data_IF_013757901907
#
_entry.id   IF_013757901907
#
_cell.length_a   1.000
_cell.length_b   1.000
_cell.length_c   1.000
_cell.angle_alpha   90.00
_cell.angle_beta   90.00
_cell.angle_gamma   90.00
#
_symmetry.space_group_name_H-M   'P 1'
#
loop_
_entity.id
_entity.type
_entity.pdbx_description
1 polymer ?
#
# COMPACT_ATOMS: atom_id res chain seq x y z
N UNK A 1 -10.44 -0.28 18.63
CA UNK A 1 -9.82 -0.14 17.49
C UNK A 1 -8.19 -0.32 17.39
N UNK A 2 -7.68 -0.79 16.76
CA UNK A 2 -6.06 -1.51 16.05
C UNK A 2 -5.83 -1.34 14.83
N UNK A 3 -4.42 -0.78 14.80
CA UNK A 3 -3.91 -0.47 13.81
C UNK A 3 -2.72 -1.14 13.55
N UNK A 4 -2.79 -1.36 12.22
CA UNK A 4 -1.44 -1.91 11.08
C UNK A 4 -0.36 -0.81 11.02
N UNK A 5 0.99 -0.52 11.82
CA UNK A 5 1.81 0.16 11.54
C UNK A 5 3.13 -0.10 10.95
N UNK A 6 3.78 0.65 10.35
CA UNK A 6 5.08 0.22 9.67
C UNK A 6 5.85 1.47 9.46
N UNK A 7 7.37 1.22 9.36
CA UNK A 7 8.49 2.39 8.93
C UNK A 7 9.10 2.07 8.43
N UNK A 8 9.17 2.49 7.19
CA UNK A 8 10.63 2.55 5.69
C UNK A 8 11.25 3.78 6.03
N UNK A 9 12.66 3.41 5.38
CA UNK A 9 13.28 4.87 5.09
C UNK A 9 13.79 4.08 3.66
N UNK A 10 13.34 4.94 2.69
CA UNK A 10 13.96 4.69 1.29
C UNK A 10 15.29 5.90 0.68
N UNK A 11 16.14 5.49 -0.01
CA UNK A 11 17.36 6.38 -0.62
C UNK A 11 16.77 7.11 -1.58
N UNK A 12 16.08 7.78 -1.73
CA UNK A 12 15.62 8.44 -3.04
C UNK A 12 14.64 10.02 -2.23
N UNK A 13 14.31 10.90 -3.11
CA UNK A 13 13.34 11.72 -3.11
C UNK A 13 12.34 11.43 -2.28
N UNK A 14 11.25 12.30 -1.47
CA UNK A 14 10.13 11.99 -1.21
C UNK A 14 8.92 11.88 -2.53
N UNK A 15 9.38 12.90 -2.91
CA UNK A 15 8.63 13.42 -4.87
C UNK A 15 8.55 11.87 -5.21
N UNK A 16 9.55 11.28 -5.20
CA UNK A 16 9.93 9.74 -6.12
C UNK A 16 8.91 8.99 -5.69
N UNK A 17 8.56 8.73 -3.64
CA UNK A 17 8.28 7.73 -3.52
C UNK A 17 6.31 8.33 -3.35
N UNK A 18 6.48 9.36 -3.28
CA UNK A 18 4.56 10.10 -3.97
C UNK A 18 4.36 9.67 -5.38
N UNK A 19 5.23 10.24 -5.81
CA UNK A 19 5.25 9.41 -7.29
C UNK A 19 4.60 7.66 -7.37
N UNK A 20 5.27 6.93 -6.59
CA UNK A 20 4.70 5.51 -6.15
C UNK A 20 3.67 5.61 -6.03
N UNK A 21 2.90 6.06 -5.17
CA UNK A 21 1.78 5.96 -4.31
C UNK A 21 0.41 6.54 -5.01
N UNK A 22 0.75 7.55 -6.19
CA UNK A 22 -0.08 8.23 -6.45
C UNK A 22 -0.71 8.86 -7.69
N UNK A 23 -0.16 7.48 -8.12
CA UNK A 23 0.12 6.74 -9.60
C UNK A 23 -0.39 5.81 -10.00
N UNK A 24 -1.27 5.26 -11.28
CA UNK A 24 -1.79 3.96 -11.24
C UNK A 24 -0.32 3.24 -11.66
N UNK A 25 0.15 3.79 -13.15
CA UNK A 25 1.57 2.98 -12.99
C UNK A 25 2.77 3.25 -11.54
N UNK A 26 3.10 3.78 -10.97
CA UNK A 26 3.55 3.72 -9.26
C UNK A 26 2.88 1.94 -8.81
N UNK A 27 1.47 2.66 -8.50
CA UNK A 27 0.81 1.32 -7.53
C UNK A 27 0.83 0.24 -8.03
N UNK A 28 0.73 -0.04 -9.71
CA UNK A 28 0.80 -1.30 -10.59
C UNK A 28 2.42 -1.84 -10.23
N UNK A 29 3.29 -1.32 -9.90
CA UNK A 29 4.74 -1.38 -10.02
C UNK A 29 5.01 -1.59 -8.86
N UNK A 30 4.57 -1.73 -7.79
CA UNK A 30 4.82 -2.07 -6.68
C UNK A 30 3.84 -2.72 -5.43
N UNK A 31 2.70 -2.79 -5.52
CA UNK A 31 1.86 -3.34 -5.16
C UNK A 31 1.43 -4.57 -5.83
N UNK A 32 0.46 -4.48 -7.01
CA UNK A 32 -0.08 -5.59 -7.75
C UNK A 32 -0.07 -5.17 -9.39
N UNK A 33 -0.13 -5.98 -10.28
CA UNK A 33 -0.30 -4.95 -11.67
C UNK A 33 -1.13 -5.32 -12.14
N UNK A 34 -2.48 -5.86 -11.65
CA UNK A 34 -3.83 -5.49 -12.29
C UNK A 34 -4.57 -4.42 -10.95
N UNK A 35 -3.74 -3.13 -11.64
CA UNK A 35 -4.35 -1.96 -10.99
C UNK A 35 -5.14 -1.02 -11.81
N UNK A 36 -6.10 -0.30 -11.54
CA UNK A 36 -6.95 0.19 -12.64
C UNK A 36 -7.67 1.14 -12.08
N UNK A 37 -8.07 2.64 -12.31
CA UNK A 37 -8.87 3.76 -12.17
C UNK A 37 -10.44 3.48 -12.70
N UNK A 38 -11.22 3.53 -12.05
CA UNK A 38 -12.95 3.98 -12.55
C UNK A 38 -13.48 4.80 -11.68
N UNK A 39 -14.19 5.42 -12.27
CA UNK A 39 -15.11 6.13 -11.49
C UNK A 39 -14.36 7.29 -10.31
N UNK A 40 -13.53 7.34 -10.01
CA UNK A 40 -12.77 8.01 -8.90
C UNK A 40 -12.25 7.07 -7.67
N UNK A 41 -12.28 5.54 -8.34
CA UNK A 41 -11.98 4.45 -7.12
C UNK A 41 -10.80 3.84 -8.00
N UNK A 42 -9.80 3.41 -7.36
CA UNK A 42 -8.88 2.65 -7.62
C UNK A 42 -9.08 1.30 -7.25
N UNK A 43 -9.06 -0.12 -8.17
CA UNK A 43 -9.53 -0.92 -8.22
C UNK A 43 -8.02 -1.64 -8.65
N UNK A 44 -7.49 -2.95 -7.26
CA UNK A 44 -6.64 -3.44 -6.89
C UNK A 44 -6.93 -5.07 -6.91
N UNK A 45 -6.40 -6.10 -7.69
CA UNK A 45 -7.13 -6.82 -7.57
C UNK A 45 -5.77 -7.81 -7.90
N UNK A 46 -5.67 -9.54 -6.89
CA UNK A 46 -4.73 -10.16 -6.67
C UNK A 46 -5.09 -11.50 -7.54
N UNK A 47 -5.66 -11.66 -8.70
CA UNK A 47 -6.41 -12.92 -9.45
C UNK A 47 -7.41 -13.51 -7.98
N UNK A 48 -7.43 -14.74 -8.06
CA UNK A 48 -7.89 -15.64 -7.62
C UNK A 48 -8.16 -15.01 -5.80
N UNK A 49 -7.12 -14.67 -4.98
CA UNK A 49 -7.52 -14.00 -4.17
C UNK A 49 -8.44 -12.89 -3.81
N UNK A 50 -9.11 -12.10 -4.94
CA UNK A 50 -9.63 -11.43 -4.52
C UNK A 50 -9.53 -10.03 -4.79
N UNK A 51 -9.80 -9.12 -4.61
CA UNK A 51 -9.11 -7.63 -4.50
C UNK A 51 -9.72 -6.66 -3.48
N UNK A 52 -9.49 -5.29 -3.28
CA UNK A 52 -9.89 -4.26 -3.09
C UNK A 52 -10.30 -2.80 -3.74
N UNK A 53 -11.05 -2.44 -3.74
CA UNK A 53 -11.76 -1.09 -4.17
C UNK A 53 -11.68 -0.08 -3.30
N UNK A 54 -10.68 1.07 -3.37
CA UNK A 54 -10.01 2.33 -2.36
C UNK A 54 -10.17 3.22 -3.25
N UNK A 55 -11.12 3.80 -2.15
CA UNK A 55 -11.11 6.40 -2.73
C UNK A 55 -10.39 6.32 -1.66
N UNK A 56 -9.47 7.44 -3.09
CA UNK A 56 -8.71 8.73 -2.92
C UNK A 56 -9.26 9.66 -1.79
N UNK A 57 -9.04 10.06 -0.54
CA UNK A 57 -9.42 10.90 0.49
C UNK A 57 -8.55 11.96 0.42
N UNK A 58 -7.27 11.80 0.39
CA UNK A 58 -6.68 12.89 0.29
C UNK A 58 -5.04 12.34 0.12
N UNK A 59 -4.58 13.46 -1.01
CA UNK A 59 -3.29 13.61 -1.66
C UNK A 59 -2.54 14.50 -1.63
N UNK A 60 -1.45 15.13 -1.20
CA UNK A 60 -0.52 15.67 -0.75
C UNK A 60 0.84 16.07 -1.60
N UNK A 61 1.45 16.14 -2.41
CA UNK A 61 2.55 15.79 -2.98
C UNK A 61 3.66 15.86 -1.83
N UNK A 62 4.61 14.99 -1.63
CA UNK A 62 5.74 14.71 -0.76
C UNK A 62 4.93 15.01 0.96
N UNK A 63 3.78 14.50 0.61
CA UNK A 63 3.23 15.05 2.57
C UNK A 63 2.46 13.34 2.82
N UNK A 64 1.47 13.50 2.03
CA UNK A 64 0.30 12.48 2.22
C UNK A 64 -0.49 11.51 1.29
N UNK A 65 -0.61 10.59 1.32
CA UNK A 65 -1.76 9.97 0.63
C UNK A 65 -2.75 9.18 1.11
N UNK A 66 -3.47 9.11 1.44
CA UNK A 66 -4.43 8.53 2.25
C UNK A 66 -5.67 8.12 1.14
N UNK A 67 -6.33 6.95 1.70
CA UNK A 67 -7.38 6.09 1.13
C UNK A 67 -8.49 5.53 2.28
N UNK A 68 -9.46 5.15 1.31
CA UNK A 68 -10.46 4.43 2.13
C UNK A 68 -10.84 3.31 1.80
N UNK A 69 -11.30 2.35 2.50
CA UNK A 69 -11.61 1.19 1.52
C UNK A 69 -12.99 0.81 1.65
N UNK A 70 -13.25 0.65 0.08
CA UNK A 70 -14.78 1.14 0.23
C UNK A 70 -15.63 -0.64 -0.72
N UNK A 71 -14.73 -1.37 -0.65
CA UNK A 71 -15.10 -2.97 -1.51
C UNK A 71 -13.86 -3.93 -1.10
N UNK A 72 -14.18 -4.89 -1.05
CA UNK A 72 -13.58 -6.06 -0.57
C UNK A 72 -13.85 -6.99 0.51
N UNK A 73 -12.34 -7.54 1.47
CA UNK A 73 -13.18 -8.36 2.67
C UNK A 73 -13.29 -7.44 4.03
N UNK A 74 -14.99 -7.88 4.66
CA UNK A 74 -15.22 -7.37 5.29
C UNK A 74 -14.77 -6.92 6.66
N UNK A 75 -13.74 -7.20 6.96
CA UNK A 75 -12.55 -6.64 7.94
C UNK A 75 -11.39 -5.23 7.50
N UNK A 76 -11.60 -5.06 6.10
CA UNK A 76 -11.09 -4.00 5.30
C UNK A 76 -11.88 -2.36 5.29
N UNK A 77 -13.25 -3.11 4.43
CA UNK A 77 -14.64 -1.88 4.21
C UNK A 77 -14.49 -1.00 5.62
N UNK A 78 -14.33 0.43 5.16
CA UNK A 78 -14.33 1.49 5.94
C UNK A 78 -13.11 1.59 6.66
N UNK A 79 -12.33 1.12 6.45
CA UNK A 79 -10.44 1.11 7.31
C UNK A 79 -9.66 2.30 6.25
N UNK A 80 -8.77 2.49 6.93
CA UNK A 80 -8.23 3.75 5.89
C UNK A 80 -7.05 3.40 5.97
N UNK A 81 -6.44 3.12 4.79
CA UNK A 81 -4.74 3.28 4.75
C UNK A 81 -3.88 4.54 4.30
N UNK A 82 -2.73 4.70 4.84
CA UNK A 82 -2.44 6.56 5.00
C UNK A 82 -0.43 6.21 4.81
N UNK A 83 -0.40 6.87 4.17
CA UNK A 83 1.24 7.08 4.01
C UNK A 83 1.54 8.89 4.35
N UNK A 84 1.78 8.91 5.37
CA UNK A 84 2.64 10.13 5.82
C UNK A 84 4.27 10.07 5.31
N UNK A 85 4.74 11.24 4.37
CA UNK A 85 6.33 11.08 3.73
C UNK A 85 6.92 12.21 4.09
N UNK A 86 7.81 12.22 4.57
CA UNK A 86 8.85 12.89 4.82
C UNK A 86 10.18 13.01 4.43
N UNK A 87 11.11 14.20 4.51
CA UNK A 87 12.49 14.02 3.75
C UNK A 87 13.20 13.60 4.91
N UNK A 88 14.10 13.19 5.78
CA UNK A 88 15.01 13.12 6.37
C UNK A 88 16.57 12.48 5.66
N UNK A 89 16.90 13.33 5.20
CA UNK A 89 18.61 13.34 4.51
C UNK A 89 18.63 13.45 3.11
N UNK A 90 19.25 11.70 3.04
CA UNK A 90 18.91 11.32 1.93
C UNK A 90 17.98 10.21 1.41
N UNK A 91 17.20 10.52 2.82
CA UNK A 91 16.11 9.35 2.67
C UNK A 91 14.53 9.78 2.89
N UNK A 92 13.82 9.45 2.07
CA UNK A 92 12.45 9.66 2.02
C UNK A 92 12.10 8.35 2.76
N UNK A 93 11.52 9.34 4.38
CA UNK A 93 10.38 8.53 5.46
C UNK A 93 9.51 8.13 5.40
N UNK A 94 8.57 6.85 5.36
CA UNK A 94 7.03 6.45 5.25
C UNK A 94 6.79 6.12 6.12
N UNK A 95 5.83 6.62 7.04
CA UNK A 95 5.10 6.09 8.19
C UNK A 95 3.63 5.49 7.55
N UNK A 96 3.61 4.31 7.78
CA UNK A 96 2.47 3.71 6.93
C UNK A 96 1.61 3.01 8.33
N UNK A 97 0.58 3.16 7.63
CA UNK A 97 -0.59 2.93 8.90
C UNK A 97 -1.82 2.47 8.15
N UNK A 98 -2.11 1.64 8.56
CA UNK A 98 -3.77 0.84 8.05
C UNK A 98 -4.69 0.74 9.27
N UNK A 99 -5.55 1.62 9.61
CA UNK A 99 -6.11 2.15 10.73
C UNK A 99 -7.86 1.71 10.79
N UNK A 100 -8.25 1.69 11.50
CA UNK A 100 -9.52 1.30 11.90
C UNK A 100 -9.97 -0.04 11.99
N UNK A 101 -8.86 -0.98 11.82
CA UNK A 101 -9.62 -2.74 12.51
C UNK A 101 -10.08 -3.07 13.52
N UNK A 102 -11.85 -3.78 13.48
CA UNK A 102 -12.56 -3.65 14.39
C UNK A 102 -12.19 -4.59 15.62
N UNK A 103 -11.19 -5.39 15.38
CA UNK A 103 -10.55 -6.71 16.21
C UNK A 103 -9.14 -7.28 15.60
N UNK A 104 -8.55 -7.91 16.89
CA UNK A 104 -7.30 -8.23 16.02
C UNK A 104 -7.46 -9.76 15.71
N UNK A 105 -7.88 -10.32 14.58
CA UNK A 105 -8.36 -11.80 13.79
C UNK A 105 -6.75 -12.35 12.82
N UNK A 106 -6.61 -13.37 12.78
CA UNK A 106 -5.41 -13.87 12.00
C UNK A 106 -5.51 -13.35 11.08
N UNK A 107 -6.71 -13.01 9.81
CA UNK A 107 -6.38 -11.86 8.81
C UNK A 107 -5.73 -10.50 9.17
N UNK A 108 -5.76 -10.18 9.78
CA UNK A 108 -4.85 -8.77 10.71
C UNK A 108 -3.56 -8.63 10.31
N UNK A 109 -3.04 -9.86 11.00
CA UNK A 109 -1.84 -10.79 11.29
C UNK A 109 -1.17 -11.14 9.72
N UNK A 110 -1.99 -11.76 9.23
CA UNK A 110 -1.46 -11.94 7.29
C UNK A 110 -1.31 -10.59 7.22
N UNK A 111 -1.88 -9.66 7.11
CA UNK A 111 -2.04 -8.09 6.60
C UNK A 111 -0.95 -7.42 6.90
N UNK A 112 -0.74 -7.36 8.02
CA UNK A 112 0.35 -6.89 8.68
C UNK A 112 1.62 -7.79 8.54
N UNK A 113 1.92 -9.20 7.77
CA UNK A 113 3.26 -9.42 7.05
C UNK A 113 2.67 -8.74 5.59
N UNK A 114 1.95 -9.22 4.69
CA UNK A 114 1.87 -8.46 3.25
C UNK A 114 2.84 -7.34 3.41
N UNK A 115 1.56 -6.25 4.31
CA UNK A 115 2.00 -4.62 4.59
C UNK A 115 3.59 -4.66 4.58
N UNK A 116 4.44 -5.60 5.23
CA UNK A 116 5.46 -5.21 5.03
C UNK A 116 6.76 -5.79 3.98
N UNK A 117 6.20 -6.89 3.17
CA UNK A 117 6.94 -7.52 2.19
C UNK A 117 6.13 -6.28 1.05
N UNK A 118 5.19 -5.73 0.95
CA UNK A 118 4.86 -4.71 0.00
C UNK A 118 5.65 -3.36 -0.10
N UNK A 119 5.60 -3.48 1.46
CA UNK A 119 6.63 -1.30 1.64
C UNK A 119 7.64 -1.91 0.96
N UNK A 120 8.68 -3.00 0.99
CA UNK A 120 10.12 -3.49 0.76
C UNK A 120 9.93 -3.76 -0.63
N UNK A 121 8.71 -4.38 -1.38
CA UNK A 121 8.48 -3.68 -3.01
C UNK A 121 8.56 -2.07 -3.60
N UNK A 122 7.98 -1.52 -2.81
CA UNK A 122 7.94 0.57 -2.88
C UNK A 122 9.36 0.76 -2.86
N UNK A 123 10.37 0.13 -1.61
CA UNK A 123 11.68 0.82 -1.62
C UNK A 123 12.48 -0.28 -2.76
N UNK A 124 12.59 -0.69 -2.95
CA UNK A 124 12.88 -1.91 -4.08
C UNK A 124 12.52 -0.93 -5.18
N UNK A 125 11.48 -0.64 -5.94
CA UNK A 125 11.27 -0.19 -6.99
C UNK A 125 11.83 1.17 -7.33
N UNK A 126 11.22 2.37 -6.04
CA UNK A 126 12.20 3.49 -5.96
C UNK A 126 13.70 3.59 -6.04
N UNK A 127 14.39 2.45 -5.38
CA UNK A 127 15.34 2.71 -5.45
C UNK A 127 16.36 2.10 -6.65
N UNK A 128 16.03 1.04 -7.10
CA UNK A 128 16.25 0.14 -8.54
C UNK A 128 15.57 0.34 -9.70
N UNK A 129 14.53 0.63 -9.73
CA UNK A 129 13.31 0.98 -11.12
C UNK A 129 12.33 -0.38 -11.19
N UNK A 130 12.79 -1.37 -10.22
CA UNK A 130 11.84 -2.54 -10.49
C UNK A 130 11.33 -3.05 -8.71
N UNK A 131 10.57 -3.24 -8.93
CA UNK A 131 9.77 -4.06 -7.76
C UNK A 131 8.99 -4.88 -7.67
N UNK A 132 8.68 -5.66 -6.64
CA UNK A 132 7.95 -7.39 -6.88
C UNK A 132 6.43 -7.11 -6.30
N UNK A 133 5.69 -6.71 -7.79
CA UNK A 133 4.46 -6.26 -7.32
C UNK A 133 4.02 -8.11 -7.19
N UNK A 134 2.47 -7.86 -6.70
CA UNK A 134 1.59 -9.30 -7.40
C UNK A 134 1.44 -9.56 -8.44
N UNK A 135 1.82 -10.55 -9.58
CA UNK A 135 1.94 -11.99 -8.95
C UNK A 135 3.15 -12.93 -8.32
N UNK A 136 3.70 -11.20 -8.54
CA UNK A 136 5.27 -11.81 -8.73
C UNK A 136 5.96 -11.85 -7.18
N UNK A 137 5.12 -11.16 -5.97
CA UNK A 137 5.48 -10.70 -4.62
C UNK A 137 6.01 -12.28 -3.59
N UNK A 138 6.55 -11.60 -2.66
CA UNK A 138 7.16 -12.94 -1.52
C UNK A 138 5.57 -13.30 -1.34
N UNK A 139 5.32 -14.94 -1.58
CA UNK A 139 4.15 -15.07 -0.71
C UNK A 139 4.60 -15.79 0.84
N UNK A 140 3.42 -15.30 0.99
CA UNK A 140 3.34 -15.49 2.95
C UNK A 140 2.56 -16.71 3.81
N UNK A 141 1.78 -16.43 2.88
CA UNK A 141 0.87 -17.89 2.82
C UNK A 141 0.34 -19.13 2.46
N UNK A 142 -0.45 -19.80 2.57
CA UNK A 142 -0.89 -20.83 1.78
C UNK A 142 -2.28 -20.79 1.15
N UNK A 143 -3.13 -19.79 1.31
CA UNK A 143 -4.16 -19.49 0.62
C UNK A 143 -4.06 -18.92 -0.70
N UNK A 144 -3.48 -19.68 -1.55
CA UNK A 144 -2.98 -19.02 -2.88
C UNK A 144 -3.76 -20.39 -3.57
#
# INVERSE_FOLDING_TARGET
MVDILHRIGVLASVDDVYKSLDTIDGLAAWWTEDTHATDGVIKFRFGAAGGFDMKVLDSIPGELVRWEVVDGPAEWIGTHVRFDLTQEDDYAIVMFRHEGWQEQVPFMYHCSTKWATFLMSLKKLVETGTGDPAPNDVQVSNWH
#
